data_IF_675940589335
#
_entry.id   IF_675940589335
#
_cell.length_a   1.000
_cell.length_b   1.000
_cell.length_c   1.000
_cell.angle_alpha   90.00
_cell.angle_beta   90.00
_cell.angle_gamma   90.00
#
_symmetry.space_group_name_H-M   'P 1'
#
loop_
_entity.id
_entity.type
_entity.pdbx_description
1 polymer ?
#
# COMPACT_ATOMS: atom_id res chain seq x y z
N UNK A 1 48.44 -44.86 13.01
CA UNK A 1 47.88 -45.86 13.48
C UNK A 1 46.18 -45.28 13.72
N UNK A 2 44.84 -45.83 13.14
CA UNK A 2 44.57 -46.91 12.76
C UNK A 2 44.83 -47.76 14.09
N UNK A 3 44.07 -48.54 13.94
CA UNK A 3 42.58 -49.00 12.96
C UNK A 3 41.69 -49.96 13.92
N UNK A 4 40.29 -49.78 13.80
CA UNK A 4 39.00 -51.11 13.82
C UNK A 4 37.79 -50.24 14.41
N UNK A 5 36.24 -50.09 13.46
CA UNK A 5 35.25 -51.16 12.96
C UNK A 5 34.56 -51.95 14.18
N UNK A 6 33.67 -52.86 14.64
CA UNK A 6 32.92 -52.77 13.71
C UNK A 6 30.84 -53.15 14.00
N UNK A 7 29.98 -52.75 12.81
CA UNK A 7 28.45 -53.24 13.26
C UNK A 7 27.61 -52.83 14.16
N UNK A 8 26.39 -52.96 14.21
CA UNK A 8 25.15 -53.76 13.06
C UNK A 8 24.58 -54.64 14.05
N UNK A 9 23.27 -55.29 14.66
CA UNK A 9 22.36 -55.61 13.63
C UNK A 9 20.91 -55.46 14.09
N UNK A 10 19.61 -55.03 13.69
CA UNK A 10 18.47 -55.93 13.02
C UNK A 10 17.56 -56.24 14.57
N UNK A 11 16.66 -56.49 15.12
CA UNK A 11 14.83 -55.83 14.38
C UNK A 11 13.62 -56.51 14.93
N UNK A 12 12.51 -56.71 14.30
CA UNK A 12 11.07 -56.42 15.11
C UNK A 12 10.13 -56.91 15.30
N UNK A 13 9.40 -56.62 15.89
CA UNK A 13 7.56 -57.96 15.97
C UNK A 13 6.63 -56.19 16.11
N UNK A 14 5.60 -55.97 15.28
CA UNK A 14 4.23 -56.69 15.64
C UNK A 14 3.54 -56.47 16.97
N UNK A 15 2.34 -55.36 16.98
CA UNK A 15 1.36 -55.31 15.67
C UNK A 15 0.28 -54.77 15.93
N UNK A 16 -0.37 -53.79 15.46
CA UNK A 16 -1.82 -53.10 15.47
C UNK A 16 -2.69 -52.08 17.11
N UNK A 17 -3.66 -51.85 17.00
CA UNK A 17 -4.51 -51.36 16.12
C UNK A 17 -4.79 -49.96 16.90
N UNK A 18 -6.32 -49.29 16.97
CA UNK A 18 -7.12 -48.71 15.94
C UNK A 18 -7.36 -47.48 15.68
N UNK A 19 -7.74 -45.97 14.97
CA UNK A 19 -7.94 -45.88 13.54
C UNK A 19 -7.72 -44.83 13.13
N UNK A 20 -8.00 -43.55 12.42
CA UNK A 20 -8.94 -43.67 11.39
C UNK A 20 -8.99 -42.55 10.21
N UNK A 21 -8.65 -43.05 8.87
CA UNK A 21 -9.03 -41.58 7.75
C UNK A 21 -9.44 -42.60 6.65
N UNK A 22 -10.68 -42.07 6.04
CA UNK A 22 -11.36 -42.81 5.28
C UNK A 22 -10.70 -42.39 3.36
N UNK A 23 -10.23 -43.03 2.55
CA UNK A 23 -9.83 -42.59 1.23
C UNK A 23 -10.69 -42.97 0.01
N UNK A 24 -10.74 -42.54 -1.26
CA UNK A 24 -11.31 -41.76 -1.99
C UNK A 24 -11.30 -43.03 -3.52
N UNK A 25 -12.14 -43.35 -4.23
CA UNK A 25 -12.52 -43.79 -5.03
C UNK A 25 -13.81 -44.26 -5.42
N UNK A 26 -13.75 -44.88 -6.81
CA UNK A 26 -13.36 -44.44 -7.85
C UNK A 26 -14.25 -45.07 -9.22
N UNK A 27 -14.62 -44.72 -10.48
CA UNK A 27 -15.31 -45.18 -11.56
C UNK A 27 -16.75 -45.77 -11.54
N UNK A 28 -17.55 -45.88 -12.60
CA UNK A 28 -17.97 -45.93 -13.81
C UNK A 28 -18.86 -46.03 -14.67
N UNK A 29 -18.83 -46.17 -15.73
CA UNK A 29 -20.30 -47.00 -16.61
C UNK A 29 -21.68 -46.66 -16.88
N UNK A 30 -21.71 -45.69 -18.07
CA UNK A 30 -22.77 -46.31 -19.18
C UNK A 30 -24.55 -46.86 -18.83
N UNK A 31 -25.14 -46.17 -19.33
CA UNK A 31 -26.26 -46.97 -19.64
C UNK A 31 -27.59 -45.98 -20.07
N UNK A 32 -28.32 -45.91 -21.55
CA UNK A 32 -29.20 -45.27 -22.16
C UNK A 32 -29.94 -45.77 -23.18
N UNK A 33 -31.27 -45.77 -23.85
CA UNK A 33 -32.24 -44.71 -23.27
C UNK A 33 -33.56 -46.31 -23.12
N UNK A 34 -34.98 -45.64 -22.84
CA UNK A 34 -35.89 -45.16 -24.06
C UNK A 34 -36.68 -44.15 -24.15
N UNK A 35 -36.93 -43.71 -25.50
CA UNK A 35 -38.62 -43.35 -25.34
C UNK A 35 -39.75 -42.79 -24.95
N UNK A 36 -39.74 -41.55 -25.23
CA UNK A 36 -41.26 -40.44 -26.02
C UNK A 36 -42.09 -41.11 -24.94
N UNK A 37 -42.74 -39.69 -24.38
CA UNK A 37 -44.04 -38.82 -25.11
C UNK A 37 -43.88 -37.79 -24.02
N UNK A 38 -44.57 -36.64 -25.57
CA UNK A 38 -45.07 -35.14 -25.51
C UNK A 38 -46.18 -34.57 -24.57
N UNK A 39 -45.97 -33.14 -24.18
CA UNK A 39 -47.07 -32.30 -23.22
C UNK A 39 -46.71 -31.25 -23.58
N UNK A 40 -46.75 -30.20 -23.98
CA UNK A 40 -46.55 -28.85 -24.07
C UNK A 40 -48.20 -28.19 -22.74
N UNK A 41 -47.57 -27.40 -21.89
CA UNK A 41 -48.72 -26.91 -21.17
C UNK A 41 -47.98 -25.32 -21.33
N UNK A 42 -48.95 -24.34 -20.72
CA UNK A 42 -49.22 -22.94 -21.55
C UNK A 42 -48.45 -21.82 -20.47
N UNK A 43 -48.10 -20.63 -21.17
CA UNK A 43 -47.85 -19.39 -20.76
C UNK A 43 -47.84 -19.28 -18.66
N UNK A 44 -47.07 -18.25 -18.18
CA UNK A 44 -47.05 -17.39 -18.44
C UNK A 44 -45.82 -16.71 -17.50
N UNK A 45 -44.64 -15.95 -17.52
CA UNK A 45 -43.95 -15.40 -16.50
C UNK A 45 -43.78 -14.09 -16.75
N UNK A 46 -44.00 -12.63 -16.29
CA UNK A 46 -43.69 -11.59 -16.70
C UNK A 46 -42.84 -10.91 -15.59
N UNK A 47 -41.91 -11.05 -15.12
CA UNK A 47 -41.00 -10.92 -14.38
C UNK A 47 -39.75 -10.01 -14.76
N UNK A 48 -39.98 -8.31 -15.29
CA UNK A 48 -38.92 -7.77 -16.21
C UNK A 48 -37.77 -7.56 -14.48
N UNK A 49 -36.68 -8.42 -15.01
CA UNK A 49 -35.67 -7.68 -14.11
C UNK A 49 -34.21 -6.63 -14.80
N UNK A 50 -34.78 -5.45 -13.93
CA UNK A 50 -34.09 -4.03 -14.05
C UNK A 50 -32.81 -4.35 -14.04
N UNK A 51 -31.75 -5.39 -15.07
CA UNK A 51 -30.18 -5.41 -14.98
C UNK A 51 -30.20 -3.90 -14.98
N UNK A 52 -30.08 -3.23 -13.66
CA UNK A 52 -29.64 -1.54 -13.27
C UNK A 52 -28.33 -1.53 -14.40
N UNK A 53 -27.66 -1.53 -15.18
CA UNK A 53 -26.74 -1.70 -15.70
C UNK A 53 -26.17 -0.55 -15.01
N UNK A 54 -24.78 -0.62 -14.61
CA UNK A 54 -23.71 0.34 -13.86
C UNK A 54 -22.93 0.73 -15.54
N UNK A 55 -23.66 1.42 -15.94
CA UNK A 55 -22.61 2.85 -17.01
C UNK A 55 -22.05 3.30 -16.12
N UNK A 56 -20.88 2.35 -16.18
CA UNK A 56 -19.16 3.17 -15.63
C UNK A 56 -19.53 4.13 -16.79
N UNK A 57 -19.49 5.62 -16.98
CA UNK A 57 -19.15 6.52 -17.42
C UNK A 57 -17.88 6.63 -17.76
N UNK A 58 -17.59 6.07 -19.02
CA UNK A 58 -16.39 6.11 -19.26
C UNK A 58 -16.18 7.54 -19.35
N UNK A 59 -15.31 8.34 -18.37
CA UNK A 59 -14.72 9.42 -18.62
C UNK A 59 -13.84 9.26 -19.15
N UNK A 60 -14.08 10.48 -19.98
CA UNK A 60 -12.87 10.01 -21.33
C UNK A 60 -11.63 11.12 -21.02
N UNK A 61 -10.27 11.32 -21.51
CA UNK A 61 -9.46 11.63 -20.96
C UNK A 61 -9.46 13.05 -21.74
N UNK A 62 -10.20 14.08 -21.09
CA UNK A 62 -10.13 15.68 -20.93
C UNK A 62 -8.42 15.63 -20.86
N UNK A 63 -7.62 15.72 -22.04
CA UNK A 63 -6.44 15.95 -21.60
C UNK A 63 -5.85 17.29 -22.09
N UNK A 64 -5.34 17.44 -20.36
CA UNK A 64 -4.69 18.95 -19.95
C UNK A 64 -3.23 19.31 -20.20
N UNK A 65 -3.27 19.84 -21.14
CA UNK A 65 -1.88 19.85 -21.80
C UNK A 65 -0.79 20.57 -20.44
N UNK A 66 -1.27 21.19 -19.58
CA UNK A 66 -0.45 21.86 -18.08
C UNK A 66 -1.70 21.74 -17.37
N UNK A 67 -1.05 22.41 -16.12
CA UNK A 67 -1.21 21.92 -14.90
C UNK A 67 -2.23 23.52 -14.69
N UNK A 68 -4.18 23.71 -14.29
CA UNK A 68 -4.54 24.75 -14.31
C UNK A 68 -4.44 25.46 -12.58
N UNK A 69 -4.06 24.74 -11.68
CA UNK A 69 -3.32 25.81 -10.71
C UNK A 69 -1.99 25.29 -10.27
N UNK A 70 -1.11 26.18 -9.93
CA UNK A 70 0.48 25.63 -9.46
C UNK A 70 0.04 25.18 -8.37
N UNK A 71 1.40 24.25 -7.60
CA UNK A 71 1.80 24.20 -6.42
C UNK A 71 1.75 25.38 -5.63
N UNK A 72 1.08 25.38 -4.57
CA UNK A 72 1.01 26.77 -3.80
C UNK A 72 2.51 26.38 -3.17
N UNK A 73 3.74 26.49 -2.93
CA UNK A 73 4.95 26.01 -2.40
C UNK A 73 5.10 26.93 -0.95
N UNK A 74 4.31 28.23 -0.94
CA UNK A 74 4.41 28.99 0.31
C UNK A 74 3.50 28.54 1.52
N UNK A 75 2.76 27.64 0.87
CA UNK A 75 1.23 27.49 2.23
C UNK A 75 1.96 26.66 1.84
N UNK A 76 2.45 25.71 1.32
CA UNK A 76 2.95 24.41 1.57
C UNK A 76 4.01 24.27 2.83
N UNK A 77 5.23 25.34 2.40
CA UNK A 77 5.99 25.28 3.40
C UNK A 77 5.90 25.67 4.91
N UNK A 78 4.59 26.86 4.71
CA UNK A 78 3.83 27.17 6.07
C UNK A 78 3.41 25.82 7.13
N UNK A 79 2.83 25.40 6.22
CA UNK A 79 2.32 23.56 6.77
C UNK A 79 3.25 22.80 7.31
N UNK A 80 4.46 22.88 6.39
CA UNK A 80 5.48 22.54 7.19
C UNK A 80 6.08 22.40 8.41
N UNK A 81 6.51 23.90 7.91
CA UNK A 81 7.13 24.41 9.72
C UNK A 81 6.40 24.26 10.72
N UNK A 82 4.61 24.89 10.30
CA UNK A 82 3.29 24.73 11.53
C UNK A 82 3.43 22.94 12.04
N UNK A 83 3.40 21.99 11.49
CA UNK A 83 3.28 20.87 11.24
C UNK A 83 4.67 20.14 12.54
N UNK A 84 6.12 20.56 11.88
CA UNK A 84 7.09 20.48 12.56
C UNK A 84 7.37 21.09 14.02
N UNK A 85 6.68 22.18 13.85
CA UNK A 85 7.26 22.97 15.19
C UNK A 85 6.13 22.54 16.40
N UNK A 86 4.57 22.25 15.91
CA UNK A 86 3.67 21.82 17.04
C UNK A 86 3.84 20.32 17.69
N UNK A 87 5.01 19.15 16.46
CA UNK A 87 4.65 18.17 16.92
C UNK A 87 6.38 17.97 17.68
N UNK A 88 7.41 18.92 16.94
CA UNK A 88 8.80 18.35 17.68
C UNK A 88 9.31 19.80 18.51
N UNK A 89 8.70 20.48 18.80
CA UNK A 89 9.27 22.04 19.94
C UNK A 89 9.06 21.20 21.24
N UNK A 90 8.91 20.58 21.97
CA UNK A 90 9.05 20.39 23.12
C UNK A 90 9.56 18.85 22.97
N UNK A 91 9.43 17.94 22.25
CA UNK A 91 9.71 16.57 22.15
C UNK A 91 11.42 16.17 22.43
N UNK A 92 11.73 15.53 22.72
CA UNK A 92 13.09 14.61 22.86
C UNK A 92 13.36 13.58 22.01
N UNK A 93 14.74 13.61 21.90
CA UNK A 93 14.89 12.29 20.77
C UNK A 93 14.82 11.17 21.74
N UNK A 94 13.89 10.47 21.35
CA UNK A 94 14.13 8.99 21.98
C UNK A 94 13.57 8.28 20.59
N UNK A 95 14.70 7.14 19.95
CA UNK A 95 14.49 6.37 18.43
C UNK A 95 12.95 5.86 18.24
N UNK A 96 12.69 4.87 18.95
CA UNK A 96 11.33 4.37 18.86
C UNK A 96 10.45 5.32 18.18
N UNK A 97 9.70 6.27 19.58
CA UNK A 97 8.81 7.55 18.94
C UNK A 97 9.47 8.74 17.79
N UNK A 98 10.38 8.72 17.67
CA UNK A 98 10.90 9.56 16.47
C UNK A 98 10.74 8.72 15.48
N UNK A 99 10.61 6.70 15.39
CA UNK A 99 10.11 6.47 14.15
C UNK A 99 8.73 6.22 13.93
N UNK A 100 7.77 6.54 14.88
CA UNK A 100 6.15 6.61 15.05
C UNK A 100 5.80 8.00 14.35
N UNK A 101 6.15 9.30 14.96
CA UNK A 101 6.06 10.41 14.95
C UNK A 101 6.83 10.73 13.23
N UNK A 102 7.75 10.55 12.54
CA UNK A 102 7.97 10.83 11.25
C UNK A 102 6.98 10.45 10.56
N UNK A 103 6.32 9.04 10.97
CA UNK A 103 5.20 8.23 9.79
C UNK A 103 4.22 9.49 10.32
N UNK A 104 3.46 9.41 11.35
CA UNK A 104 2.41 10.62 11.89
C UNK A 104 2.44 11.62 11.15
N UNK A 105 3.60 12.35 11.65
CA UNK A 105 3.67 13.89 10.99
C UNK A 105 3.80 13.82 9.08
N UNK A 106 4.77 12.90 8.75
CA UNK A 106 4.05 12.59 7.25
C UNK A 106 2.87 12.33 6.52
N UNK A 107 1.76 11.90 7.07
CA UNK A 107 0.51 11.25 7.24
C UNK A 107 -0.31 12.95 7.23
N UNK A 108 -0.11 13.46 8.07
CA UNK A 108 -0.79 15.18 8.70
C UNK A 108 -0.23 16.06 7.56
N UNK A 109 1.36 16.05 6.95
CA UNK A 109 1.67 16.82 5.81
C UNK A 109 0.72 16.57 4.88
N UNK A 110 0.64 14.97 4.23
CA UNK A 110 0.07 14.74 3.58
C UNK A 110 -1.38 14.82 3.37
N UNK A 111 -1.85 15.01 4.08
CA UNK A 111 -3.42 15.67 4.62
C UNK A 111 -3.39 16.90 4.47
N UNK A 112 -2.78 17.59 5.16
CA UNK A 112 -3.34 19.35 4.81
C UNK A 112 -2.53 19.57 3.41
N UNK A 113 -1.81 18.67 2.60
CA UNK A 113 -1.30 19.64 1.22
C UNK A 113 -2.30 19.22 0.36
N UNK A 114 -3.49 17.72 0.51
CA UNK A 114 -4.19 17.24 -0.03
C UNK A 114 -5.48 18.17 -0.25
N UNK A 115 -6.04 18.29 1.05
CA UNK A 115 -6.64 19.67 1.46
C UNK A 115 -6.39 20.93 0.52
N UNK A 116 -5.36 21.24 0.15
CA UNK A 116 -5.58 22.05 -0.82
C UNK A 116 -6.41 22.07 -2.28
N UNK A 117 -6.67 20.65 -2.07
CA UNK A 117 -7.59 20.37 -3.36
C UNK A 117 -6.80 20.68 -4.92
N UNK A 118 -5.62 20.55 -4.50
CA UNK A 118 -4.46 20.77 -6.29
C UNK A 118 -4.89 19.47 -7.10
N UNK A 119 -5.67 19.60 -8.52
CA UNK A 119 -6.11 18.11 -9.31
C UNK A 119 -4.67 17.72 -9.48
N UNK A 120 -4.79 16.68 -9.81
CA UNK A 120 -3.89 15.54 -10.71
C UNK A 120 -2.97 15.53 -10.28
N UNK A 121 -2.17 15.74 -8.82
CA UNK A 121 -1.06 15.95 -8.60
C UNK A 121 -0.20 14.87 -7.48
N UNK A 122 0.31 13.82 -7.84
CA UNK A 122 1.14 12.70 -7.01
C UNK A 122 1.73 13.51 -5.97
N UNK A 123 1.35 13.25 -4.44
CA UNK A 123 1.98 13.79 -3.42
C UNK A 123 3.25 12.61 -2.95
N UNK A 124 4.17 12.99 -2.46
CA UNK A 124 5.40 12.04 -1.74
C UNK A 124 6.01 12.73 -0.83
N UNK A 125 5.87 12.69 0.28
CA UNK A 125 5.90 13.24 1.63
C UNK A 125 7.07 12.71 1.95
N UNK A 126 8.38 13.31 2.59
CA UNK A 126 9.50 12.40 2.69
C UNK A 126 9.95 13.31 4.35
N UNK A 127 9.61 12.72 5.39
CA UNK A 127 10.37 13.46 6.92
C UNK A 127 11.30 12.59 7.46
N UNK A 128 12.72 13.32 7.84
CA UNK A 128 13.85 12.71 8.36
C UNK A 128 13.85 13.41 9.34
N UNK A 129 13.71 12.17 10.68
CA UNK A 129 14.61 12.53 12.37
C UNK A 129 15.47 12.04 12.32
N UNK A 130 16.38 13.05 13.00
CA UNK A 130 17.40 12.47 13.60
C UNK A 130 17.81 13.56 14.84
N UNK A 131 19.06 12.50 15.86
CA UNK A 131 19.61 13.56 16.92
C UNK A 131 20.54 14.82 16.44
N UNK A 132 19.78 15.98 17.39
CA UNK A 132 21.07 16.63 17.10
C UNK A 132 22.35 16.61 17.93
N UNK A 133 22.98 15.91 17.76
CA UNK A 133 24.80 15.44 18.81
C UNK A 133 25.58 16.40 17.81
N UNK A 134 26.45 16.59 18.14
CA UNK A 134 28.12 16.79 17.30
C UNK A 134 28.24 16.15 15.95
N UNK A 135 27.21 16.09 15.18
CA UNK A 135 27.37 14.99 13.68
C UNK A 135 26.59 15.86 12.74
N UNK A 136 26.54 16.04 11.31
CA UNK A 136 26.32 16.51 10.16
C UNK A 136 25.47 15.91 9.51
N UNK A 137 24.20 15.74 9.17
CA UNK A 137 23.61 14.51 8.32
C UNK A 137 23.83 15.91 7.10
N UNK A 138 24.05 15.25 5.79
CA UNK A 138 23.56 15.68 4.75
C UNK A 138 22.55 14.84 3.67
N UNK A 139 21.77 15.54 3.14
CA UNK A 139 20.30 14.69 2.66
C UNK A 139 20.23 15.37 1.25
N UNK A 140 20.66 14.98 0.32
CA UNK A 140 20.12 15.36 -0.77
C UNK A 140 19.29 14.38 -2.00
N UNK A 141 18.35 15.04 -2.91
CA UNK A 141 17.53 14.39 -3.61
C UNK A 141 18.04 14.53 -5.19
N UNK A 142 17.65 13.51 -5.95
CA UNK A 142 17.89 13.63 -7.33
C UNK A 142 16.68 13.55 -7.99
N UNK A 143 16.04 14.27 -9.03
CA UNK A 143 14.54 14.31 -9.49
C UNK A 143 14.65 13.95 -11.05
N UNK A 144 14.22 13.42 -11.99
CA UNK A 144 13.66 13.65 -13.04
C UNK A 144 12.26 13.91 -13.58
N UNK A 145 12.19 15.25 -13.57
CA UNK A 145 11.03 16.03 -13.47
C UNK A 145 10.78 17.18 -14.11
N UNK A 146 9.68 17.81 -15.10
CA UNK A 146 9.08 18.92 -16.13
C UNK A 146 9.37 20.21 -14.92
N UNK A 147 10.75 20.84 -15.00
CA UNK A 147 10.97 22.58 -14.50
C UNK A 147 9.41 23.40 -14.14
N UNK A 148 8.26 22.86 -15.54
CA UNK A 148 6.88 24.04 -15.56
C UNK A 148 6.05 23.32 -14.39
N UNK A 149 6.27 22.06 -14.47
CA UNK A 149 4.64 21.94 -13.93
C UNK A 149 5.20 20.70 -12.13
N UNK A 150 6.11 20.27 -12.20
CA UNK A 150 6.44 19.36 -11.32
C UNK A 150 7.14 20.45 -10.04
N UNK A 151 7.03 20.18 -8.70
CA UNK A 151 7.61 21.23 -7.71
C UNK A 151 7.84 20.76 -6.81
N UNK A 152 8.69 21.28 -5.59
CA UNK A 152 9.39 20.51 -4.22
C UNK A 152 8.78 22.23 -3.46
N UNK A 153 8.79 21.63 -2.09
CA UNK A 153 8.95 22.69 -1.03
C UNK A 153 9.58 21.71 0.13
N UNK A 154 10.66 22.06 1.20
CA UNK A 154 10.74 21.72 2.03
C UNK A 154 11.47 22.73 3.77
N UNK A 155 11.57 22.16 4.87
CA UNK A 155 11.64 22.82 5.76
C UNK A 155 12.55 22.25 6.68
N UNK A 156 13.45 22.37 7.28
CA UNK A 156 14.25 22.19 8.46
C UNK A 156 13.96 22.70 10.01
N UNK A 157 13.60 21.85 10.84
CA UNK A 157 13.11 22.42 12.18
C UNK A 157 14.64 21.86 12.96
N UNK A 158 14.63 22.91 14.15
CA UNK A 158 16.08 22.24 15.18
C UNK A 158 15.37 22.44 16.46
N UNK A 159 15.32 22.07 17.62
CA UNK A 159 15.35 21.69 18.70
C UNK A 159 16.50 21.41 19.57
N UNK A 160 16.62 21.67 20.92
CA UNK A 160 17.06 21.35 21.92
C UNK A 160 18.06 20.01 21.64
N UNK A 161 17.07 18.88 21.05
CA UNK A 161 17.76 17.26 21.62
C UNK A 161 17.59 17.22 19.99
N UNK A 162 16.91 17.51 18.96
CA UNK A 162 16.49 16.96 17.43
C UNK A 162 16.75 17.87 16.53
N UNK A 163 16.81 16.97 15.12
CA UNK A 163 16.54 18.16 14.20
C UNK A 163 15.55 17.26 13.50
N UNK A 164 15.38 17.74 12.28
CA UNK A 164 13.87 17.36 11.48
C UNK A 164 14.00 18.25 9.95
N UNK A 165 13.90 17.19 8.99
CA UNK A 165 13.56 17.58 7.67
C UNK A 165 12.34 17.21 7.03
N UNK A 166 11.46 17.34 6.59
CA UNK A 166 10.12 17.64 5.68
C UNK A 166 10.37 18.04 3.99
N UNK A 167 10.56 17.19 3.50
CA UNK A 167 10.32 17.92 1.66
C UNK A 167 9.10 16.91 1.26
N UNK A 168 8.09 17.66 0.83
CA UNK A 168 6.90 17.06 -0.38
C UNK A 168 7.66 17.60 -1.85
N UNK A 169 7.49 16.79 -2.04
CA UNK A 169 7.49 16.51 -3.63
C UNK A 169 6.28 16.21 -4.31
N UNK A 170 5.68 17.39 -5.21
CA UNK A 170 4.31 17.47 -6.12
C UNK A 170 4.98 16.85 -7.24
N UNK A 171 4.59 15.94 -7.86
CA UNK A 171 4.73 15.44 -9.72
C UNK A 171 3.21 15.78 -10.19
N UNK A 172 3.49 16.38 -11.39
CA UNK A 172 1.90 15.96 -12.14
C UNK A 172 1.83 14.92 -13.13
N UNK A 173 0.25 14.46 -13.20
CA UNK A 173 0.05 13.50 -13.74
C UNK A 173 -1.10 13.90 -15.07
N UNK A 174 -0.48 13.69 -15.66
CA UNK A 174 -1.45 13.39 -17.30
C UNK A 174 -2.36 12.03 -17.54
#
# INVERSE_FOLDING_TARGET
>A
MALKRTTRTDRPTHEHLLNSQMPWALLGCTGLPPLSRSTVSYMDEPSQRDDASRLTVQMENTYQLGPTKHFPVVIVNQILKDVLTNYLQEEQYEPELCRQMAKTISEVIKTQVKDLMIPRYKLIVVVHIGQLKSQSILIGSRCLWDPKSDTFSSYVFRNSSLSALASVYAVYFE
#
